data_IF_552741571353
#
_entry.id   IF_552741571353
#
_cell.length_a   1.000
_cell.length_b   1.000
_cell.length_c   1.000
_cell.angle_alpha   90.00
_cell.angle_beta   90.00
_cell.angle_gamma   90.00
#
_symmetry.space_group_name_H-M   'P 1'
#
loop_
_entity.id
_entity.type
_entity.pdbx_description
1 polymer ?
#
# COMPACT_ATOMS: atom_id res chain seq x y z
N UNK A 1 19.35 19.52 -16.30
CA UNK A 1 20.00 18.85 -14.76
C UNK A 1 18.66 17.84 -14.67
N UNK A 2 19.70 16.92 -13.80
CA UNK A 2 19.10 15.77 -13.14
C UNK A 2 18.03 16.25 -12.47
N UNK A 3 17.04 15.35 -12.78
CA UNK A 3 15.78 15.80 -11.60
C UNK A 3 16.06 13.96 -10.48
N UNK A 4 17.10 14.50 -9.59
CA UNK A 4 17.05 13.77 -9.12
C UNK A 4 15.50 13.60 -7.66
N UNK A 5 14.83 12.37 -7.96
CA UNK A 5 13.72 12.78 -6.87
C UNK A 5 13.92 12.90 -5.73
N UNK A 6 13.85 14.19 -4.93
CA UNK A 6 13.75 14.50 -3.77
C UNK A 6 13.55 13.44 -2.50
N UNK A 7 12.03 13.23 -2.78
CA UNK A 7 11.20 12.30 -1.55
C UNK A 7 12.00 11.03 -1.29
N UNK A 8 12.51 10.06 -2.26
CA UNK A 8 13.73 8.92 -1.85
C UNK A 8 14.51 9.12 -1.48
N UNK A 9 15.31 10.24 -2.23
CA UNK A 9 16.32 10.65 -1.18
C UNK A 9 16.50 11.42 0.29
N UNK A 10 15.25 11.91 0.21
CA UNK A 10 14.73 12.25 1.77
C UNK A 10 15.00 10.98 2.58
N UNK A 11 14.00 10.08 2.09
CA UNK A 11 13.94 8.57 2.56
C UNK A 11 15.14 7.78 3.04
N UNK A 12 16.15 7.95 2.01
CA UNK A 12 17.22 6.94 2.56
C UNK A 12 18.15 7.89 3.73
N UNK A 13 17.93 9.41 3.75
CA UNK A 13 18.92 10.16 4.54
C UNK A 13 18.56 9.88 5.54
N UNK A 14 16.66 9.80 5.72
CA UNK A 14 16.23 9.46 7.20
C UNK A 14 16.42 8.03 7.66
N UNK A 15 16.49 7.11 6.64
CA UNK A 15 17.00 5.45 7.19
C UNK A 15 18.93 5.61 7.71
N UNK A 16 19.44 6.47 6.92
CA UNK A 16 20.93 6.90 7.10
C UNK A 16 20.75 7.69 8.39
N UNK A 17 20.01 8.18 8.83
CA UNK A 17 20.02 9.54 10.18
C UNK A 17 19.57 8.11 11.46
N UNK A 18 18.45 7.38 11.08
CA UNK A 18 17.76 6.33 11.91
C UNK A 18 19.30 5.38 12.50
N UNK A 19 19.80 5.12 11.46
CA UNK A 19 21.10 4.12 11.62
C UNK A 19 22.23 5.24 12.73
N UNK A 20 22.58 6.26 12.19
CA UNK A 20 23.18 6.49 13.30
C UNK A 20 22.74 7.04 14.89
N UNK A 21 21.57 7.64 14.97
CA UNK A 21 20.64 7.79 16.05
C UNK A 21 21.23 6.52 16.69
N UNK A 22 20.31 5.43 16.49
CA UNK A 22 20.47 3.76 16.71
C UNK A 22 21.97 3.18 17.48
N UNK A 23 22.92 4.16 16.57
CA UNK A 23 23.97 3.53 16.90
C UNK A 23 24.90 4.50 17.94
N UNK A 24 24.41 5.43 17.94
CA UNK A 24 25.51 7.09 18.61
C UNK A 24 24.50 7.10 19.89
N UNK A 25 23.43 7.28 20.03
CA UNK A 25 22.15 7.80 21.17
C UNK A 25 22.23 6.75 21.96
N UNK A 26 22.97 6.62 23.19
CA UNK A 26 23.31 5.67 24.38
C UNK A 26 22.18 5.99 25.24
N UNK A 27 22.17 7.21 25.06
CA UNK A 27 21.25 8.15 26.88
C UNK A 27 19.60 8.09 25.95
N UNK A 28 19.08 7.56 25.14
CA UNK A 28 17.80 8.32 24.78
C UNK A 28 17.24 9.14 24.29
N UNK A 29 18.33 10.46 23.97
CA UNK A 29 18.02 11.57 24.50
C UNK A 29 17.05 12.05 22.94
N UNK A 30 17.04 11.08 21.89
CA UNK A 30 15.71 10.84 20.62
C UNK A 30 14.69 10.42 21.31
N UNK A 31 13.65 11.18 21.70
CA UNK A 31 12.14 10.15 21.67
C UNK A 31 11.43 10.32 20.66
N UNK A 32 10.82 9.44 20.31
CA UNK A 32 9.89 8.64 19.39
C UNK A 32 8.85 10.40 18.92
N UNK A 33 8.20 10.45 20.46
CA UNK A 33 7.01 11.25 20.14
C UNK A 33 7.66 12.98 19.93
N UNK A 34 8.88 13.31 20.39
CA UNK A 34 9.32 14.37 19.53
C UNK A 34 9.45 14.24 18.73
N UNK A 35 10.26 13.18 17.56
CA UNK A 35 9.57 13.20 16.53
C UNK A 35 9.05 12.73 15.57
N UNK A 36 7.78 12.41 16.31
CA UNK A 36 6.33 12.00 15.74
C UNK A 36 5.76 14.18 15.88
N UNK A 37 6.12 14.76 16.93
CA UNK A 37 5.07 15.61 16.83
C UNK A 37 6.09 16.90 15.80
N UNK A 38 7.16 16.69 15.45
CA UNK A 38 8.29 17.41 14.41
C UNK A 38 7.51 16.55 13.26
N UNK A 39 7.46 15.26 12.76
CA UNK A 39 6.41 14.84 11.90
C UNK A 39 5.15 15.50 11.24
N UNK A 40 4.39 15.33 12.33
CA UNK A 40 2.92 16.31 11.93
C UNK A 40 3.03 17.81 11.62
N UNK A 41 3.69 18.13 12.25
CA UNK A 41 4.11 19.77 12.39
C UNK A 41 4.88 19.98 11.01
N UNK A 42 5.49 19.56 10.16
CA UNK A 42 6.02 19.41 9.03
C UNK A 42 4.92 19.01 7.61
N UNK A 43 4.00 18.07 8.37
CA UNK A 43 3.10 17.57 7.30
C UNK A 43 1.94 18.71 7.02
N UNK A 44 1.76 19.41 8.37
CA UNK A 44 0.50 20.61 8.45
C UNK A 44 1.16 21.58 7.35
N UNK A 45 2.29 21.80 7.73
CA UNK A 45 3.23 23.47 6.76
C UNK A 45 3.19 22.64 5.33
N UNK A 46 3.50 21.31 5.28
CA UNK A 46 3.07 21.17 3.60
C UNK A 46 1.65 21.03 3.23
N UNK A 47 1.14 20.82 3.54
CA UNK A 47 -0.58 20.87 3.18
C UNK A 47 -0.51 22.41 3.35
N UNK A 48 -0.31 23.10 4.05
CA UNK A 48 -0.31 24.58 4.15
C UNK A 48 0.02 25.31 2.68
N UNK A 49 1.45 24.71 2.31
CA UNK A 49 2.22 24.86 0.88
C UNK A 49 1.77 24.72 0.38
N UNK A 50 1.04 23.18 -0.05
CA UNK A 50 0.09 23.13 -1.14
C UNK A 50 -0.99 22.96 -1.90
N UNK A 51 -1.51 23.90 -0.92
CA UNK A 51 -3.04 24.77 -0.82
C UNK A 51 -2.50 26.36 -1.16
N UNK A 52 -1.52 26.54 -0.34
CA UNK A 52 -1.30 27.94 -1.13
C UNK A 52 -0.85 28.49 -2.43
N UNK A 53 -0.11 27.11 -2.78
CA UNK A 53 0.67 27.42 -4.55
C UNK A 53 -0.22 27.18 -5.17
N UNK A 54 -1.91 26.54 -5.10
CA UNK A 54 -2.79 25.74 -5.53
C UNK A 54 -3.72 26.55 -6.44
N UNK A 55 -3.90 26.34 -7.90
CA UNK A 55 -4.73 27.62 -8.42
C UNK A 55 -5.85 27.70 -8.42
N UNK A 56 -6.87 28.53 -7.96
CA UNK A 56 -7.76 28.45 -7.96
C UNK A 56 -8.88 28.50 -9.36
N UNK A 57 -8.06 29.45 -10.10
CA UNK A 57 -8.75 29.65 -11.56
C UNK A 57 -8.29 28.42 -12.51
N UNK A 58 -6.98 27.91 -12.28
CA UNK A 58 -6.73 26.66 -12.95
C UNK A 58 -7.91 25.11 -12.88
N UNK A 59 -8.30 25.33 -11.30
CA UNK A 59 -9.64 24.61 -11.04
C UNK A 59 -10.88 24.92 -11.62
N UNK A 60 -11.22 26.59 -11.35
CA UNK A 60 -12.14 26.78 -12.44
C UNK A 60 -12.30 26.42 -13.74
N UNK A 61 -11.37 26.52 -14.88
CA UNK A 61 -11.32 26.34 -15.77
C UNK A 61 -11.32 24.67 -16.28
N UNK A 62 -11.14 23.95 -15.31
CA UNK A 62 -11.18 22.61 -15.27
C UNK A 62 -11.66 21.77 -14.60
N UNK A 63 -12.77 22.49 -14.08
CA UNK A 63 -13.46 21.60 -13.21
C UNK A 63 -14.49 20.72 -13.38
N UNK A 64 -14.83 20.12 -14.85
CA UNK A 64 -15.47 18.92 -15.03
C UNK A 64 -14.56 18.49 -14.95
N UNK A 65 -13.29 18.18 -15.54
CA UNK A 65 -12.11 17.08 -15.53
C UNK A 65 -11.49 16.67 -13.91
N UNK A 66 -12.03 17.64 -13.18
CA UNK A 66 -11.03 17.76 -11.31
C UNK A 66 -12.52 16.89 -10.87
N UNK A 67 -13.39 17.33 -11.32
CA UNK A 67 -14.76 16.61 -10.75
C UNK A 67 -14.72 15.00 -10.85
N UNK A 68 -14.60 14.92 -12.89
CA UNK A 68 -14.39 13.86 -12.87
C UNK A 68 -13.55 12.54 -12.48
N UNK A 69 -12.42 13.16 -12.63
CA UNK A 69 -11.12 12.31 -11.52
C UNK A 69 -10.92 12.05 -9.95
N UNK A 70 -11.95 12.92 -9.35
CA UNK A 70 -12.30 13.07 -7.67
C UNK A 70 -13.43 11.73 -7.92
N UNK A 71 -14.59 12.16 -8.67
CA UNK A 71 -15.53 10.90 -8.63
C UNK A 71 -15.08 9.38 -9.26
N UNK A 72 -14.55 9.18 -10.20
CA UNK A 72 -13.53 7.86 -10.70
C UNK A 72 -12.66 7.63 -9.71
N UNK A 73 -11.64 8.23 -9.38
CA UNK A 73 -10.98 7.82 -7.91
C UNK A 73 -11.50 6.92 -6.85
N UNK A 74 -12.46 8.27 -6.11
CA UNK A 74 -13.60 7.43 -5.28
C UNK A 74 -14.29 6.65 -6.14
N UNK A 75 -14.83 5.95 -6.79
CA UNK A 75 -15.49 4.70 -7.39
C UNK A 75 -14.14 4.04 -7.37
N UNK A 76 -13.49 4.19 -7.66
CA UNK A 76 -12.66 3.28 -7.87
C UNK A 76 -11.45 2.77 -6.51
N UNK A 77 -11.34 3.49 -5.84
CA UNK A 77 -11.32 3.23 -4.44
C UNK A 77 -12.23 2.03 -3.50
N UNK A 78 -13.69 2.43 -3.66
CA UNK A 78 -14.41 1.62 -3.79
C UNK A 78 -14.95 0.28 -3.97
N UNK A 79 -14.60 0.52 -4.92
CA UNK A 79 -14.66 -0.76 -6.26
C UNK A 79 -13.82 -2.05 -5.74
N UNK A 80 -12.50 -1.40 -5.67
CA UNK A 80 -11.45 -1.83 -5.23
C UNK A 80 -11.35 -2.56 -3.43
N UNK A 81 -12.38 -1.73 -2.90
CA UNK A 81 -12.20 -2.31 -1.45
C UNK A 81 -13.26 -3.27 -1.62
N UNK A 82 -14.47 -2.86 -2.02
CA UNK A 82 -15.48 -4.13 -2.15
C UNK A 82 -15.71 -5.71 -2.93
N UNK A 83 -14.87 -5.02 -3.85
CA UNK A 83 -14.72 -6.24 -4.70
C UNK A 83 -13.70 -7.04 -5.64
N UNK A 84 -12.24 -6.09 -5.18
CA UNK A 84 -11.12 -6.68 -5.61
C UNK A 84 -10.39 -6.66 -3.93
N UNK A 85 -10.37 -6.83 -2.96
CA UNK A 85 -9.81 -7.20 -1.71
C UNK A 85 -10.41 -8.35 -1.51
N UNK A 86 -11.65 -8.51 -0.78
CA UNK A 86 -12.38 -10.03 -0.72
C UNK A 86 -12.11 -11.26 -1.79
N UNK A 87 -11.66 -10.81 -3.47
CA UNK A 87 -11.52 -11.91 -4.01
C UNK A 87 -9.50 -12.27 -3.94
N UNK A 88 -8.68 -10.93 -3.72
CA UNK A 88 -7.41 -10.86 -4.15
C UNK A 88 -6.86 -11.26 -2.70
N UNK A 89 -7.39 -11.12 -1.48
CA UNK A 89 -7.10 -11.46 -0.06
C UNK A 89 -7.51 -12.06 0.84
N UNK A 90 -8.21 -13.36 0.79
CA UNK A 90 -9.51 -14.02 1.29
C UNK A 90 -8.98 -14.06 2.76
N UNK A 91 -7.50 -14.09 2.85
CA UNK A 91 -7.72 -14.13 4.72
C UNK A 91 -7.69 -12.84 5.49
N UNK A 92 -8.61 -12.26 6.17
CA UNK A 92 -8.76 -11.11 6.86
C UNK A 92 -9.09 -10.03 6.00
N UNK A 93 -9.71 -10.05 4.73
CA UNK A 93 -9.77 -9.40 3.35
C UNK A 93 -10.02 -7.96 4.00
N UNK A 94 -11.11 -7.66 5.27
CA UNK A 94 -11.49 -6.60 5.77
C UNK A 94 -10.72 -5.94 6.25
N UNK A 95 -9.91 -6.47 7.47
CA UNK A 95 -8.62 -6.22 7.90
C UNK A 95 -7.55 -5.59 7.33
N UNK A 96 -7.17 -6.62 6.08
CA UNK A 96 -6.46 -5.73 5.02
C UNK A 96 -6.92 -4.74 4.31
N UNK A 97 -8.10 -5.13 3.69
CA UNK A 97 -8.75 -4.06 2.76
C UNK A 97 -8.84 -2.71 3.34
N UNK A 98 -9.42 -2.85 4.73
CA UNK A 98 -9.80 -0.95 5.23
C UNK A 98 -8.52 -0.18 5.09
N UNK A 99 -7.44 -0.98 5.51
CA UNK A 99 -5.81 -0.13 5.45
C UNK A 99 -5.67 0.25 4.41
N UNK A 100 -5.54 -0.04 2.63
CA UNK A 100 -5.08 0.08 1.62
C UNK A 100 -6.26 1.30 1.20
N UNK A 101 -7.71 1.04 1.65
CA UNK A 101 -8.91 1.69 1.41
C UNK A 101 -8.52 3.42 2.28
N UNK A 102 -8.61 3.22 3.57
CA UNK A 102 -7.77 4.12 3.89
C UNK A 102 -7.06 5.13 3.48
N UNK A 103 -5.81 4.36 3.26
CA UNK A 103 -4.24 4.79 2.39
C UNK A 103 -4.91 5.66 1.39
N UNK A 104 -5.54 4.87 0.21
CA UNK A 104 -6.01 5.16 -1.00
C UNK A 104 -6.86 6.41 -0.82
N UNK A 105 -7.54 7.05 0.04
CA UNK A 105 -8.52 8.23 0.39
C UNK A 105 -7.91 9.14 1.00
N UNK A 106 -6.83 8.80 1.54
CA UNK A 106 -6.05 10.08 2.53
C UNK A 106 -4.38 9.38 2.68
N UNK A 107 -4.18 9.23 3.64
CA UNK A 107 -2.89 8.65 4.02
C UNK A 107 -2.75 7.91 4.79
N UNK A 108 -1.28 7.06 4.94
CA UNK A 108 -1.23 6.01 5.20
C UNK A 108 -1.35 6.21 6.45
N UNK A 109 -1.28 6.93 7.69
CA UNK A 109 -1.72 6.99 8.81
C UNK A 109 -2.89 6.57 8.88
N UNK A 110 -3.75 7.63 8.17
CA UNK A 110 -5.32 7.26 7.90
C UNK A 110 -5.71 5.72 7.75
N UNK A 111 -4.93 5.06 6.96
CA UNK A 111 -4.96 3.91 6.83
C UNK A 111 -4.85 2.74 8.18
N UNK A 112 -3.68 3.38 8.53
CA UNK A 112 -3.40 2.45 10.09
C UNK A 112 -4.69 2.79 11.01
N UNK A 113 -5.06 3.93 11.46
CA UNK A 113 -5.82 4.49 12.18
C UNK A 113 -7.33 3.03 12.09
N UNK A 114 -7.81 3.21 11.12
CA UNK A 114 -8.62 2.44 10.41
C UNK A 114 -8.42 1.13 10.83
N UNK A 115 -7.37 0.42 10.31
CA UNK A 115 -6.51 -1.56 11.00
C UNK A 115 -6.59 -1.07 12.35
N UNK A 116 -6.47 -0.19 13.39
CA UNK A 116 -6.44 -0.02 14.68
C UNK A 116 -8.04 -0.20 15.26
N UNK A 117 -8.85 0.46 14.23
CA UNK A 117 -10.07 0.28 14.96
C UNK A 117 -10.82 -0.71 14.48
N UNK A 118 -10.78 -1.55 13.41
CA UNK A 118 -10.95 -2.87 13.06
C UNK A 118 -10.00 -4.04 13.62
N UNK A 119 -9.22 -3.84 14.17
CA UNK A 119 -8.43 -4.89 14.81
C UNK A 119 -7.12 -4.25 16.38
N UNK A 120 -7.78 -3.80 17.23
CA UNK A 120 -7.67 -2.93 18.18
C UNK A 120 -6.12 -4.13 18.67
N UNK A 121 -6.27 -5.26 19.12
CA UNK A 121 -5.41 -5.60 19.70
C UNK A 121 -4.14 -6.49 18.79
N UNK A 122 -4.59 -6.39 17.03
CA UNK A 122 -3.45 -6.60 16.25
C UNK A 122 -3.36 -7.73 16.19
N UNK A 123 -4.53 -8.74 16.38
CA UNK A 123 -4.28 -10.16 16.40
C UNK A 123 -4.44 -10.90 14.98
N UNK A 124 -4.67 -9.77 13.97
CA UNK A 124 -4.49 -10.16 12.77
C UNK A 124 -2.98 -9.99 11.86
N UNK A 125 -2.60 -10.70 11.33
CA UNK A 125 -1.64 -10.76 10.29
C UNK A 125 -1.61 -9.47 9.20
N UNK A 126 -2.87 -8.43 9.33
CA UNK A 126 -3.03 -7.66 8.65
C UNK A 126 -1.83 -6.22 8.89
N UNK A 127 -1.66 -5.87 9.96
CA UNK A 127 -1.17 -4.56 10.34
C UNK A 127 0.36 -4.82 9.72
N UNK A 128 1.22 -6.08 10.34
CA UNK A 128 2.56 -5.67 10.11
C UNK A 128 2.64 -6.15 8.61
N UNK A 129 1.57 -7.11 8.10
CA UNK A 129 2.35 -7.33 6.70
C UNK A 129 1.91 -5.83 5.68
N UNK A 130 0.76 -4.45 6.03
CA UNK A 130 0.82 -4.07 5.48
C UNK A 130 1.78 -2.78 6.14
N UNK A 131 2.47 -3.00 7.08
CA UNK A 131 4.08 -2.01 7.33
C UNK A 131 4.76 -2.61 6.48
N UNK A 132 5.18 -3.59 6.43
CA UNK A 132 6.04 -4.25 5.88
C UNK A 132 6.04 -3.81 3.93
N UNK A 133 4.78 -4.08 3.43
CA UNK A 133 4.27 -3.72 1.94
C UNK A 133 5.53 -2.22 1.54
N UNK A 134 4.81 -1.47 3.10
CA UNK A 134 4.81 0.12 2.52
C UNK A 134 6.28 0.34 2.49
N UNK A 135 6.60 0.16 3.85
CA UNK A 135 8.63 0.36 3.27
C UNK A 135 8.94 0.20 2.01
N UNK A 136 8.77 -1.01 0.99
CA UNK A 136 9.19 -1.31 -0.07
C UNK A 136 8.12 -0.94 -0.73
N UNK A 137 6.89 -0.17 -0.74
CA UNK A 137 6.37 0.32 -2.41
C UNK A 137 6.52 2.16 -2.09
N UNK A 138 6.34 2.42 -1.03
CA UNK A 138 6.28 4.29 -0.90
C UNK A 138 7.60 4.37 -1.55
N UNK A 139 8.37 4.27 -1.69
CA UNK A 139 9.87 4.79 -1.99
C UNK A 139 9.89 4.87 -3.95
N UNK A 140 8.65 4.04 -4.11
CA UNK A 140 8.91 3.63 -5.72
C UNK A 140 7.29 4.57 -5.90
N UNK A 141 6.43 4.13 -5.57
CA UNK A 141 5.06 4.83 -5.82
C UNK A 141 4.52 6.09 -5.39
N UNK A 142 4.63 5.78 -3.92
CA UNK A 142 4.36 6.74 -2.57
C UNK A 142 4.63 8.53 -2.35
N UNK A 143 4.74 8.57 -4.32
CA UNK A 143 5.90 10.23 -4.33
C UNK A 143 7.58 9.79 -4.95
N UNK A 144 7.53 9.00 -4.94
CA UNK A 144 8.92 7.68 -4.90
C UNK A 144 9.90 8.18 -6.65
N UNK A 145 10.59 7.36 -6.79
CA UNK A 145 11.17 7.40 -8.09
C UNK A 145 10.36 7.18 -9.44
N UNK A 146 8.90 6.42 -9.31
CA UNK A 146 8.08 6.29 -10.51
C UNK A 146 7.39 7.78 -10.49
N UNK A 147 6.57 8.04 -9.16
CA UNK A 147 6.20 9.17 -9.73
C UNK A 147 6.56 10.56 -9.66
N UNK A 148 7.84 10.68 -9.23
CA UNK A 148 8.04 11.86 -9.91
C UNK A 148 9.51 11.61 -11.41
N UNK A 149 9.41 10.51 -11.24
CA UNK A 149 10.04 10.64 -13.04
C UNK A 149 8.76 10.30 -14.00
N UNK A 150 7.68 10.51 -13.79
CA UNK A 150 6.35 10.59 -14.34
C UNK A 150 6.16 11.79 -15.08
N UNK A 151 6.54 12.97 -14.86
CA UNK A 151 6.57 14.15 -15.34
C UNK A 151 7.62 13.98 -16.34
N UNK A 152 8.36 14.01 -16.40
CA UNK A 152 9.57 13.83 -17.43
C UNK A 152 9.84 12.99 -18.59
N UNK A 153 8.69 11.55 -17.78
CA UNK A 153 8.55 10.68 -19.27
C UNK A 153 7.38 11.11 -20.07
N UNK A 154 6.60 11.61 -19.14
CA UNK A 154 5.14 12.18 -20.27
C UNK A 154 5.53 12.97 -21.03
N UNK A 155 6.37 14.29 -20.96
CA UNK A 155 7.07 14.85 -21.91
C UNK A 155 7.84 14.21 -22.56
N UNK A 156 8.36 13.46 -22.51
CA UNK A 156 9.68 12.82 -22.92
C UNK A 156 9.04 12.87 -24.66
N UNK A 157 9.76 12.72 -25.65
CA UNK A 157 9.46 12.48 -26.68
C UNK A 157 8.95 10.81 -27.64
N UNK A 158 9.80 9.97 -26.84
CA UNK A 158 9.97 9.10 -27.17
C UNK A 158 9.10 8.09 -26.22
N UNK A 159 8.54 8.34 -24.82
CA UNK A 159 7.33 7.62 -24.36
C UNK A 159 5.68 8.61 -24.48
N UNK A 160 6.13 9.57 -24.06
CA UNK A 160 5.05 10.93 -24.24
C UNK A 160 3.98 10.24 -23.19
N UNK A 161 2.37 10.83 -23.29
CA UNK A 161 1.73 11.03 -22.48
C UNK A 161 0.92 9.39 -22.56
N UNK A 162 0.42 8.91 -24.34
CA UNK A 162 0.39 7.82 -24.30
C UNK A 162 0.93 6.59 -23.63
N UNK A 163 2.33 6.62 -24.16
CA UNK A 163 3.26 5.45 -23.46
C UNK A 163 3.53 5.35 -22.51
N UNK A 164 3.28 6.02 -21.68
CA UNK A 164 3.31 6.20 -20.04
C UNK A 164 1.89 5.51 -19.37
N UNK A 165 0.72 6.18 -20.01
CA UNK A 165 -0.74 5.80 -19.91
C UNK A 165 -0.62 4.32 -20.04
N UNK A 166 0.05 3.82 -21.73
CA UNK A 166 -0.04 2.16 -21.52
C UNK A 166 1.02 1.44 -20.68
N UNK A 167 2.30 2.19 -20.37
CA UNK A 167 2.95 1.28 -19.79
C UNK A 167 2.50 1.34 -17.78
N UNK A 168 1.71 2.29 -17.44
CA UNK A 168 0.80 1.89 -15.99
C UNK A 168 -0.21 1.14 -15.92
N UNK A 169 -1.43 1.41 -17.92
CA UNK A 169 -2.18 -0.11 -17.90
C UNK A 169 -1.80 -0.94 -17.97
N UNK A 170 -0.70 -1.69 -18.35
CA UNK A 170 0.00 -3.03 -18.43
C UNK A 170 1.07 -3.26 -17.18
N UNK A 171 1.05 -2.34 -15.84
CA UNK A 171 1.22 -2.85 -14.67
C UNK A 171 -0.02 -2.90 -13.90
N UNK A 172 -0.80 -2.30 -14.21
CA UNK A 172 -1.87 -2.74 -13.44
C UNK A 172 -2.88 -4.00 -13.56
N UNK A 173 -2.50 -4.20 -14.96
CA UNK A 173 -3.31 -5.39 -15.49
C UNK A 173 -2.45 -6.34 -15.24
N UNK A 174 -1.33 -6.62 -15.09
CA UNK A 174 -0.30 -7.45 -14.36
C UNK A 174 -0.58 -7.59 -13.11
N UNK A 175 -0.52 -7.01 -12.34
CA UNK A 175 -1.21 -6.95 -10.53
C UNK A 175 -2.15 -6.89 -10.61
N UNK A 176 -3.24 -6.93 -11.15
CA UNK A 176 -4.49 -7.61 -11.61
C UNK A 176 -4.36 -8.98 -11.28
N UNK A 177 -3.65 -9.46 -12.97
CA UNK A 177 -3.58 -10.77 -13.48
C UNK A 177 -3.11 -11.78 -11.84
N UNK A 178 -1.76 -11.06 -11.53
CA UNK A 178 -1.17 -11.89 -10.92
C UNK A 178 -2.28 -11.97 -9.58
N UNK A 179 -2.58 -10.64 -8.86
CA UNK A 179 -3.61 -10.86 -7.44
C UNK A 179 -4.41 -11.66 -7.53
N UNK A 180 -4.94 -12.11 -8.84
CA UNK A 180 -6.47 -12.73 -8.89
C UNK A 180 -6.25 -13.88 -9.54
N UNK A 181 -5.40 -14.45 -9.96
CA UNK A 181 -4.76 -15.72 -10.86
C UNK A 181 -3.65 -16.37 -10.15
N UNK A 182 -2.98 -16.14 -9.46
CA UNK A 182 -1.66 -16.41 -9.02
C UNK A 182 -2.05 -16.71 -7.31
N UNK A 183 -2.10 -16.02 -6.52
CA UNK A 183 -2.67 -15.99 -5.02
C UNK A 183 -3.66 -16.84 -4.54
N UNK A 184 -4.82 -16.41 -5.82
CA UNK A 184 -5.99 -17.55 -5.78
C UNK A 184 -5.74 -19.01 -5.97
N UNK A 185 -4.81 -19.41 -6.95
CA UNK A 185 -4.52 -20.39 -6.91
C UNK A 185 -3.48 -21.37 -6.31
N UNK A 186 -3.01 -20.56 -5.29
CA UNK A 186 -2.19 -20.97 -4.12
C UNK A 186 -3.03 -20.79 -2.88
N UNK A 187 -3.61 -20.28 -2.82
CA UNK A 187 -4.89 -20.63 -2.06
C UNK A 187 -5.82 -21.78 -1.63
N UNK A 188 -6.41 -21.54 -2.96
CA UNK A 188 -6.94 -22.82 -3.06
C UNK A 188 -5.77 -24.55 -3.54
N UNK A 189 -4.69 -24.10 -3.60
CA UNK A 189 -3.85 -25.43 -3.54
C UNK A 189 -3.88 -25.77 -1.92
N UNK A 190 -3.61 -24.69 -1.33
CA UNK A 190 -3.09 -24.53 0.11
C UNK A 190 -4.45 -25.48 0.87
N UNK A 191 -5.78 -24.96 0.60
CA UNK A 191 -6.84 -25.49 1.22
C UNK A 191 -7.13 -26.96 0.87
N UNK A 192 -6.88 -27.17 -0.48
CA UNK A 192 -7.18 -28.61 -0.94
C UNK A 192 -6.06 -29.72 -0.39
N UNK A 193 -4.75 -29.17 -0.35
CA UNK A 193 -3.72 -29.96 0.42
C UNK A 193 -4.19 -30.05 2.11
N UNK A 194 -4.76 -29.08 2.83
CA UNK A 194 -4.97 -29.25 3.98
C UNK A 194 -6.48 -30.32 4.36
N UNK A 195 -7.24 -30.08 3.36
CA UNK A 195 -8.25 -31.15 3.20
C UNK A 195 -7.89 -32.28 3.07
N UNK A 196 -6.77 -32.84 2.38
CA UNK A 196 -6.20 -33.89 1.86
C UNK A 196 -5.38 -34.66 3.00
N UNK A 197 -5.15 -34.17 3.44
CA UNK A 197 -4.10 -34.20 4.84
C UNK A 197 -5.10 -34.31 6.37
N UNK A 198 -6.38 -34.03 6.32
CA UNK A 198 -7.27 -34.15 7.30
C UNK A 198 -7.96 -35.40 7.21
N UNK A 199 -8.13 -35.57 5.99
CA UNK A 199 -8.46 -36.51 5.20
C UNK A 199 -7.77 -37.80 5.41
N UNK A 200 -6.63 -37.99 4.83
CA UNK A 200 -5.38 -38.97 5.65
C UNK A 200 -4.93 -39.38 6.76
N UNK A 201 -5.36 -38.69 7.59
CA UNK A 201 -5.30 -38.50 9.17
C UNK A 201 -6.32 -39.62 9.82
N UNK A 202 -7.55 -39.08 9.05
CA UNK A 202 -8.40 -40.31 9.49
C UNK A 202 -8.65 -41.80 9.01
N UNK A 203 -8.23 -41.55 7.51
CA UNK A 203 -8.20 -43.09 7.08
C UNK A 203 -6.78 -43.92 7.57
N UNK A 204 -5.86 -43.30 8.18
CA UNK A 204 -5.21 -43.85 8.85
C UNK A 204 -5.41 -44.22 10.44
N UNK A 205 -6.17 -43.81 11.09
CA UNK A 205 -6.35 -43.82 12.16
C UNK A 205 -7.81 -44.79 12.25
N UNK A 206 -8.44 -44.88 11.24
CA UNK A 206 -9.27 -45.94 10.90
C UNK A 206 -9.09 -47.46 10.91
N UNK A 207 -7.78 -47.46 10.08
CA UNK A 207 -7.19 -48.70 9.71
C UNK A 207 -6.51 -49.65 11.10
N UNK A 208 -5.69 -48.61 11.91
CA UNK A 208 -5.54 -49.38 13.34
C UNK A 208 -6.53 -49.67 13.96
N UNK A 209 -7.88 -49.56 14.04
CA UNK A 209 -8.81 -49.87 14.89
C UNK A 209 -9.55 -51.23 14.25
N UNK A 210 -9.57 -51.52 13.15
CA UNK A 210 -9.95 -52.75 12.49
C UNK A 210 -8.79 -53.54 12.42
N UNK A 211 -7.53 -53.74 13.07
CA UNK A 211 -6.20 -54.68 12.87
C UNK A 211 -6.16 -55.19 14.67
N UNK A 212 -6.86 -54.55 15.09
CA UNK A 212 -7.23 -55.22 16.96
C UNK A 212 -8.48 -55.38 17.18
N UNK A 213 -9.20 -55.98 16.83
CA UNK A 213 -10.63 -57.05 17.24
C UNK A 213 -10.31 -58.32 16.30
#
# INVERSE_FOLDING_TARGET
MAYVPLFPMAMIGGIVLQLFIDRFDRNGIVDEKTVERVQGFSLDVLIIAAMATLSLQAIADNFAAFALLTVAGVLWCVFAFLFLAPRMMPSHWFERGIGEFGQSLGVTATGLVLMRVVDPELKTPAYPAFGYKQLIFEPFFGGGLITAAAIPLIVSPQVGAVGFLVFMAVVMAVSLFMGLFVLRRRHRRAAAGAEGAAAGGRAASGRTSSEVS
#
